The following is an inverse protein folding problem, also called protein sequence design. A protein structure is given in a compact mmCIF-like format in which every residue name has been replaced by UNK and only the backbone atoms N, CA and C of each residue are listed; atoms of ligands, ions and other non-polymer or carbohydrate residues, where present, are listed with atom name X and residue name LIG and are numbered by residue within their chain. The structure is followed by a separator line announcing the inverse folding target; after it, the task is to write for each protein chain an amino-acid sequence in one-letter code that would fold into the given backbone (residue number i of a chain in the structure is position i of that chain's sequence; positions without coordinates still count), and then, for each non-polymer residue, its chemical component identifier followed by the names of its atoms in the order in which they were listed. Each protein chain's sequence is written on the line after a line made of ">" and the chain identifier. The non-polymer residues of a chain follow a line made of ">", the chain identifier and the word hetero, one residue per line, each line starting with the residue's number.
data_IF_452481432493
#
_entry.id   IF_452481432493
#
_cell.length_a   1.000
_cell.length_b   1.000
_cell.length_c   1.000
_cell.angle_alpha   90.00
_cell.angle_beta   90.00
_cell.angle_gamma   90.00
#
_symmetry.space_group_name_H-M   'P 1'
#
loop_
_entity.id
_entity.type
_entity.pdbx_description
1 polymer ?
#
# COMPACT_ATOMS: atom_id res chain seq x y z
N UNK A 1 -22.83 10.05 11.56
CA UNK A 1 -21.85 10.73 10.05
C UNK A 1 -20.47 10.56 10.70
N UNK A 2 -19.86 9.74 10.17
CA UNK A 2 -18.90 8.81 10.66
C UNK A 2 -17.52 10.61 10.25
N UNK A 3 -16.92 11.15 11.09
CA UNK A 3 -16.12 11.57 11.25
C UNK A 3 -14.85 11.24 10.48
N UNK A 4 -14.16 11.78 9.68
CA UNK A 4 -12.98 11.68 9.04
C UNK A 4 -12.24 12.54 8.89
N UNK A 5 -10.97 13.21 9.67
CA UNK A 5 -10.17 14.39 9.29
C UNK A 5 -8.88 13.72 8.98
N UNK A 6 -8.20 14.53 8.09
CA UNK A 6 -6.78 14.55 8.09
C UNK A 6 -5.92 15.89 8.37
N UNK A 7 -4.73 15.10 9.33
CA UNK A 7 -4.06 16.39 10.04
C UNK A 7 -2.76 16.29 8.54
N UNK A 8 -2.82 18.02 8.01
CA UNK A 8 -1.63 17.56 6.71
C UNK A 8 -0.59 18.81 7.64
N UNK A 9 0.73 17.73 7.12
CA UNK A 9 1.99 18.64 7.32
C UNK A 9 2.68 18.73 6.08
N UNK A 10 2.31 20.25 5.53
CA UNK A 10 3.44 20.57 4.47
C UNK A 10 4.33 21.78 4.63
N UNK A 11 4.50 21.73 3.51
CA UNK A 11 5.82 23.31 3.77
C UNK A 11 5.38 24.66 3.91
N UNK A 12 3.64 24.96 3.92
CA UNK A 12 3.15 25.96 3.82
C UNK A 12 2.87 26.05 5.77
N UNK A 13 2.79 25.04 6.25
CA UNK A 13 2.30 24.80 7.85
C UNK A 13 1.53 23.54 8.02
N UNK A 14 1.16 23.34 9.05
CA UNK A 14 0.07 22.25 9.76
C UNK A 14 -1.33 22.82 9.72
N UNK A 15 -2.16 22.00 9.14
CA UNK A 15 -3.31 22.64 9.11
C UNK A 15 -4.12 21.15 8.86
N UNK A 16 -5.61 20.98 9.37
CA UNK A 16 -6.44 20.13 9.82
C UNK A 16 -7.86 20.38 8.58
N UNK A 17 -8.04 19.24 7.72
CA UNK A 17 -9.27 19.32 6.56
C UNK A 17 -10.23 18.27 7.51
N UNK A 18 -11.53 18.49 7.19
CA UNK A 18 -12.98 17.38 7.82
C UNK A 18 -12.94 16.96 5.88
N UNK A 19 -13.09 15.85 5.66
CA UNK A 19 -13.39 14.89 4.64
C UNK A 19 -15.09 14.57 5.04
N UNK A 20 -15.25 15.47 4.43
CA UNK A 20 -17.08 15.80 3.86
C UNK A 20 -17.34 14.79 2.48
N UNK A 21 -18.07 13.37 2.93
CA UNK A 21 -18.19 12.85 2.24
C UNK A 21 -18.72 11.93 0.81
N UNK A 22 -17.70 11.50 0.33
CA UNK A 22 -17.40 11.11 -1.32
C UNK A 22 -15.76 11.28 -1.45
N UNK A 23 -15.70 12.06 -2.27
CA UNK A 23 -14.33 12.38 -2.96
C UNK A 23 -13.89 13.43 -2.30
N UNK A 24 -12.79 13.50 -2.12
CA UNK A 24 -11.52 14.19 -1.54
C UNK A 24 -10.35 14.77 -1.90
N UNK A 25 -9.78 15.49 -2.94
CA UNK A 25 -8.52 15.65 -3.98
C UNK A 25 -7.41 15.81 -3.37
N UNK A 26 -6.57 15.55 -3.45
CA UNK A 26 -5.10 16.51 -3.27
C UNK A 26 -4.20 16.72 -4.28
N UNK A 27 -3.49 17.80 -4.24
CA UNK A 27 -2.61 18.11 -5.07
C UNK A 27 -1.76 19.27 -5.33
N UNK A 28 -0.91 20.06 -6.01
CA UNK A 28 -0.66 20.61 -6.08
C UNK A 28 -1.67 22.57 -6.77
N UNK A 29 -2.72 21.61 -7.21
CA UNK A 29 -3.28 22.47 -8.71
C UNK A 29 -4.84 22.91 -7.53
N UNK A 30 -4.93 24.64 -7.79
CA UNK A 30 -5.88 25.30 -7.16
C UNK A 30 -7.45 24.50 -6.94
N UNK A 31 -7.98 23.80 -8.11
CA UNK A 31 -8.88 22.67 -8.21
C UNK A 31 -9.26 21.71 -7.32
N UNK A 32 -7.78 21.31 -6.35
CA UNK A 32 -7.85 20.22 -5.40
C UNK A 32 -8.72 20.97 -4.49
N UNK A 33 -9.29 19.98 -3.67
CA UNK A 33 -9.80 20.63 -2.34
C UNK A 33 -8.95 20.60 -1.08
N UNK A 34 -7.27 19.45 -1.28
CA UNK A 34 -6.47 19.80 -0.23
C UNK A 34 -5.11 20.27 -1.13
N UNK A 35 -5.03 21.52 -1.31
CA UNK A 35 -4.24 22.20 -2.20
C UNK A 35 -2.64 22.14 -1.79
N UNK A 36 -1.94 21.68 -2.12
CA UNK A 36 -0.36 21.48 -1.52
C UNK A 36 0.86 22.32 -1.89
N UNK A 37 1.40 23.11 -1.47
CA UNK A 37 1.90 24.47 -2.23
C UNK A 37 3.44 22.97 -2.06
N UNK A 38 3.71 22.10 -2.50
CA UNK A 38 4.83 21.62 -2.84
C UNK A 38 5.57 21.41 -4.07
N UNK A 39 6.39 21.54 -5.05
CA UNK A 39 6.97 21.47 -6.60
C UNK A 39 7.39 20.09 -6.82
N UNK A 40 7.16 18.99 -5.72
CA UNK A 40 7.61 17.96 -5.81
C UNK A 40 5.75 16.85 -5.84
N UNK A 41 4.77 17.51 -5.69
CA UNK A 41 3.55 17.23 -5.94
C UNK A 41 3.25 17.93 -7.05
N UNK A 42 2.02 16.60 -7.38
CA UNK A 42 1.50 16.69 -8.70
C UNK A 42 0.11 17.66 -8.90
N UNK A 43 0.01 18.26 -9.96
CA UNK A 43 -1.33 19.04 -10.59
C UNK A 43 -2.79 18.24 -9.96
N UNK A 44 -3.01 17.20 -9.73
CA UNK A 44 -3.41 15.90 -9.30
C UNK A 44 -3.44 14.87 -8.90
N UNK A 45 -2.62 15.00 -7.67
CA UNK A 45 -1.83 13.70 -7.17
C UNK A 45 -2.44 12.36 -6.71
N UNK A 46 -3.53 12.92 -5.76
CA UNK A 46 -4.34 11.69 -5.15
C UNK A 46 -5.31 12.06 -4.68
N UNK A 47 -6.37 10.56 -4.35
CA UNK A 47 -7.73 11.17 -3.86
C UNK A 47 -8.16 9.53 -2.50
N UNK A 48 -9.03 10.55 -1.78
CA UNK A 48 -9.37 10.58 -0.57
C UNK A 48 -11.43 9.81 -0.89
N UNK A 49 -11.31 9.23 -0.98
CA UNK A 49 -12.73 8.37 -1.07
C UNK A 49 -13.52 7.59 -0.40
N UNK A 50 -14.55 8.03 -0.24
CA UNK A 50 -15.67 6.81 0.95
C UNK A 50 -15.78 5.87 0.39
N UNK A 51 -16.05 5.05 0.62
CA UNK A 51 -16.00 3.47 0.14
C UNK A 51 -16.63 2.61 1.08
N UNK A 52 -17.96 2.67 0.79
CA UNK A 52 -18.67 1.47 1.81
C UNK A 52 -18.74 2.52 3.14
N UNK A 53 -17.98 0.97 4.38
CA UNK A 53 -17.81 1.86 5.92
C UNK A 53 -16.57 2.05 6.12
N UNK A 54 -15.78 3.07 5.22
CA UNK A 54 -14.59 3.38 5.28
C UNK A 54 -14.03 4.28 4.09
N UNK A 55 -12.86 4.53 4.57
CA UNK A 55 -11.69 5.49 3.34
C UNK A 55 -10.84 5.20 2.80
N UNK A 56 -10.61 5.08 1.31
CA UNK A 56 -9.64 4.90 0.63
C UNK A 56 -8.63 5.90 0.25
N UNK A 57 -7.46 5.49 -0.24
CA UNK A 57 -6.37 6.59 -0.94
C UNK A 57 -6.27 5.77 -2.35
N UNK A 58 -5.90 6.97 -3.25
CA UNK A 58 -6.01 6.35 -4.51
C UNK A 58 -4.94 7.08 -5.24
N UNK A 59 -3.59 6.92 -6.19
CA UNK A 59 -2.69 7.35 -6.36
C UNK A 59 -3.62 7.81 -7.72
N UNK A 60 -3.03 9.23 -8.30
CA UNK A 60 -3.70 9.60 -9.67
C UNK A 60 -3.27 9.97 -11.15
N UNK A 61 -2.31 8.68 -10.85
CA UNK A 61 -0.85 8.78 -11.75
C UNK A 61 0.21 10.02 -11.22
N UNK A 62 0.60 9.86 -10.11
CA UNK A 62 1.79 11.07 -9.60
C UNK A 62 3.05 11.23 -10.48
N UNK A 63 3.45 11.86 -10.47
CA UNK A 63 5.08 11.32 -10.47
C UNK A 63 5.88 11.40 -9.83
N UNK A 64 5.83 11.51 -8.67
CA UNK A 64 6.76 10.66 -7.71
C UNK A 64 5.99 9.89 -6.49
N UNK A 65 4.99 9.17 -6.67
CA UNK A 65 3.92 8.58 -5.90
C UNK A 65 3.53 9.03 -4.79
N UNK A 66 2.35 8.28 -4.15
CA UNK A 66 1.38 8.28 -2.81
C UNK A 66 1.88 7.68 -2.50
N UNK A 67 2.29 7.49 -0.70
CA UNK A 67 2.74 6.34 0.11
C UNK A 67 1.90 6.61 1.27
N UNK A 68 1.44 5.38 1.66
CA UNK A 68 0.72 5.11 2.94
C UNK A 68 1.72 4.02 4.00
N UNK A 69 2.15 4.58 5.20
CA UNK A 69 2.66 4.52 6.13
C UNK A 69 4.30 4.03 5.87
N UNK A 70 4.97 4.89 5.07
CA UNK A 70 6.25 4.48 4.44
C UNK A 70 5.95 3.28 2.85
N UNK A 71 5.26 3.32 2.51
CA UNK A 71 4.83 2.39 1.21
C UNK A 71 4.35 2.78 0.63
N UNK A 72 4.54 2.87 -1.04
CA UNK A 72 4.03 3.56 -2.15
C UNK A 72 2.93 2.45 -2.59
N UNK A 73 2.00 3.10 -3.03
CA UNK A 73 1.11 2.63 -3.54
C UNK A 73 0.52 2.40 -4.78
N UNK A 74 0.24 1.54 -5.68
CA UNK A 74 0.23 1.43 -6.79
C UNK A 74 -1.13 1.26 -7.72
N UNK A 75 -2.18 0.88 -6.15
CA UNK A 75 -4.10 0.88 -6.58
C UNK A 75 -4.23 1.19 -5.41
N UNK A 76 -5.98 1.55 -5.70
CA UNK A 76 -6.44 2.10 -4.28
C UNK A 76 -6.03 1.40 -2.88
N UNK A 77 -5.73 1.50 -1.86
CA UNK A 77 -6.05 1.00 -0.64
C UNK A 77 -6.74 1.72 0.34
N UNK A 78 -7.03 0.75 0.95
CA UNK A 78 -7.92 1.62 2.92
C UNK A 78 -7.40 1.74 3.26
N UNK A 79 -7.92 3.34 3.95
CA UNK A 79 -7.10 3.69 5.13
C UNK A 79 -8.09 3.51 6.77
N UNK A 80 -7.21 3.17 7.49
CA UNK A 80 -7.42 3.03 8.94
C UNK A 80 -7.17 4.32 10.00
N UNK A 81 -7.59 4.24 10.63
CA UNK A 81 -6.98 5.46 12.02
C UNK A 81 -5.66 5.61 12.36
N UNK A 82 -5.14 6.42 11.90
CA UNK A 82 -3.60 6.77 11.87
C UNK A 82 -2.98 6.45 10.77
N UNK A 83 -3.15 6.17 9.72
CA UNK A 83 -2.61 5.85 9.12
C UNK A 83 -1.71 7.33 8.16
N UNK A 84 -0.74 7.34 7.95
CA UNK A 84 0.05 8.22 8.00
C UNK A 84 0.04 8.27 6.17
N UNK A 85 -0.40 9.05 5.18
CA UNK A 85 -0.21 9.25 3.82
C UNK A 85 0.91 10.40 3.23
N UNK A 86 1.63 10.06 2.45
CA UNK A 86 3.15 10.96 2.11
C UNK A 86 2.66 11.10 0.85
N UNK A 87 2.74 12.09 0.18
CA UNK A 87 2.62 13.08 -0.89
C UNK A 87 3.43 13.98 -1.25
N UNK A 88 4.84 13.61 -2.12
CA UNK A 88 5.86 14.87 -2.37
C UNK A 88 6.73 14.67 -0.76
N UNK A 89 6.89 15.85 -0.54
CA UNK A 89 7.17 16.12 0.91
C UNK A 89 6.66 15.95 2.06
N UNK A 90 4.80 16.22 1.68
CA UNK A 90 4.06 16.46 2.70
C UNK A 90 3.23 14.86 3.18
N UNK A 91 3.13 15.66 4.36
CA UNK A 91 2.47 14.16 5.04
C UNK A 91 1.41 14.56 5.57
N UNK A 92 0.25 13.42 5.29
CA UNK A 92 -1.36 13.74 6.11
C UNK A 92 -1.49 12.39 7.15
N UNK A 93 -2.17 12.62 8.36
CA UNK A 93 -1.97 11.72 9.05
C UNK A 93 -3.71 11.23 9.10
N UNK A 94 -3.77 10.49 8.64
CA UNK A 94 -5.80 10.46 8.64
C UNK A 94 -5.88 9.97 9.90
N UNK A 95 -7.17 10.37 9.97
CA UNK A 95 -7.91 10.33 11.17
C UNK A 95 -9.81 9.81 11.38
N UNK A 96 -10.00 8.57 11.42
CA UNK A 96 -11.42 8.19 11.40
C UNK A 96 -11.92 8.01 12.86
N UNK A 97 -13.27 8.51 13.22
CA UNK A 97 -13.65 8.36 14.57
C UNK A 97 -14.13 6.89 14.34
N UNK A 98 -14.59 6.63 13.58
CA UNK A 98 -15.07 4.96 13.42
C UNK A 98 -13.92 3.54 13.82
N UNK A 99 -13.04 3.69 13.05
CA UNK A 99 -11.69 3.11 13.04
C UNK A 99 -11.15 3.10 14.53
N UNK A 100 -11.30 4.24 14.97
CA UNK A 100 -10.73 4.31 16.50
C UNK A 100 -12.00 3.82 17.43
N UNK A 101 -12.83 3.73 17.61
CA UNK A 101 -13.85 2.95 18.09
C UNK A 101 -13.43 1.36 18.01
N UNK A 102 -13.26 0.62 16.83
CA UNK A 102 -12.51 -0.76 16.50
C UNK A 102 -11.11 -1.14 16.70
N UNK A 103 -10.10 -0.01 16.88
CA UNK A 103 -8.82 0.19 17.13
C UNK A 103 -8.51 -0.42 18.66
N UNK A 104 -9.59 -0.36 19.55
CA UNK A 104 -8.94 -1.32 21.07
C UNK A 104 -8.99 -2.49 21.04
N UNK A 105 -9.30 -3.70 20.29
CA UNK A 105 -9.14 -4.67 19.88
C UNK A 105 -8.52 -5.65 19.00
N UNK A 106 -7.66 -4.71 18.07
CA UNK A 106 -7.35 -5.51 16.51
C UNK A 106 -6.33 -5.29 16.12
N UNK A 107 -4.81 -6.26 16.40
CA UNK A 107 -3.91 -6.31 15.91
C UNK A 107 -4.26 -7.71 15.33
N UNK A 108 -5.19 -8.26 14.75
CA UNK A 108 -6.34 -9.54 14.12
C UNK A 108 -5.88 -9.30 12.98
N UNK A 109 -5.41 -8.57 11.98
CA UNK A 109 -4.77 -9.73 10.89
C UNK A 109 -3.74 -9.64 10.58
N UNK A 110 -3.01 -10.88 11.55
CA UNK A 110 -2.15 -11.73 11.17
C UNK A 110 -1.94 -12.47 10.26
N UNK A 111 -0.82 -12.91 9.50
CA UNK A 111 -0.40 -13.04 8.00
C UNK A 111 -1.41 -14.43 8.17
N UNK A 112 -1.99 -14.84 7.22
CA UNK A 112 -2.85 -15.95 7.06
C UNK A 112 -1.88 -17.36 6.88
N UNK A 113 -2.14 -18.26 7.25
CA UNK A 113 -1.39 -19.86 7.10
C UNK A 113 -0.57 -20.13 5.91
N UNK A 114 0.22 -20.15 6.41
CA UNK A 114 1.56 -20.21 5.16
C UNK A 114 2.20 -21.68 5.31
N UNK A 115 2.09 -22.18 3.91
CA UNK A 115 3.51 -23.33 4.54
C UNK A 115 4.75 -22.67 3.92
N UNK A 116 5.70 -23.13 4.26
CA UNK A 116 7.11 -23.11 4.03
C UNK A 116 7.78 -22.57 2.35
N UNK A 117 6.93 -23.15 1.82
CA UNK A 117 6.79 -23.24 0.19
C UNK A 117 6.48 -21.44 -0.11
N UNK A 118 5.14 -21.22 0.06
CA UNK A 118 4.27 -20.20 -0.10
C UNK A 118 5.10 -18.87 0.32
N UNK A 119 5.63 -19.10 2.10
CA UNK A 119 6.61 -18.11 2.58
C UNK A 119 7.49 -17.89 1.57
N UNK A 120 8.70 -18.99 0.96
CA UNK A 120 10.01 -18.93 0.01
C UNK A 120 9.17 -18.18 -1.14
N UNK A 121 8.30 -18.61 -2.08
CA UNK A 121 7.15 -17.71 -3.20
C UNK A 121 7.07 -16.27 -3.06
N UNK A 122 6.91 -15.62 -1.91
CA UNK A 122 6.08 -14.25 -0.91
C UNK A 122 8.01 -13.69 -0.77
N UNK A 123 8.88 -14.15 -0.18
CA UNK A 123 10.23 -13.54 -0.12
C UNK A 123 10.75 -12.89 -1.39
N UNK A 124 11.08 -14.22 -2.34
CA UNK A 124 11.31 -13.90 -3.56
C UNK A 124 10.60 -12.59 -4.61
N UNK A 125 9.42 -12.95 -4.46
CA UNK A 125 8.17 -11.51 -5.32
C UNK A 125 8.80 -10.99 -4.96
N UNK A 126 9.13 -10.34 -3.52
CA UNK A 126 9.16 -9.09 -2.88
C UNK A 126 10.60 -8.84 -2.43
N UNK A 127 11.51 -9.51 -2.87
CA UNK A 127 12.83 -9.15 -3.04
C UNK A 127 13.16 -8.02 -3.47
N UNK A 128 13.22 -7.43 -4.74
CA UNK A 128 13.20 -6.59 -5.66
C UNK A 128 12.49 -5.23 -4.86
N UNK A 129 11.48 -4.99 -4.11
CA UNK A 129 11.33 -3.85 -3.71
C UNK A 129 12.24 -3.39 -2.25
N UNK A 130 13.06 -4.53 -2.02
CA UNK A 130 13.85 -3.79 -1.73
C UNK A 130 15.30 -2.88 -2.34
N UNK A 131 15.57 -3.10 -3.44
CA UNK A 131 16.54 -2.06 -4.57
C UNK A 131 15.73 -1.07 -4.58
N UNK A 132 16.67 0.08 -3.87
CA UNK A 132 16.27 1.33 -3.51
C UNK A 132 16.25 2.18 -4.81
N UNK A 133 15.65 1.47 -5.70
CA UNK A 133 15.26 2.05 -6.96
C UNK A 133 13.61 2.40 -6.91
N UNK A 134 13.16 3.37 -7.58
CA UNK A 134 12.10 4.27 -7.35
C UNK A 134 10.94 3.83 -8.43
N UNK A 135 11.02 2.25 -9.14
CA UNK A 135 10.41 1.79 -9.98
C UNK A 135 10.26 0.28 -9.71
N UNK A 136 10.14 -0.62 -8.20
CA UNK A 136 11.10 -1.75 -9.01
C UNK A 136 9.76 -2.44 -8.50
N UNK A 137 9.04 -3.17 -9.75
CA UNK A 137 8.15 -4.61 -9.93
C UNK A 137 8.48 -5.14 -8.89
N UNK A 138 7.22 -5.92 -8.53
CA UNK A 138 7.86 -7.50 -7.74
C UNK A 138 7.91 -8.55 -8.82
N UNK A 139 8.99 -9.53 -8.40
CA UNK A 139 9.66 -10.64 -9.27
C UNK A 139 8.54 -11.02 -10.17
N UNK A 140 8.92 -11.46 -11.26
CA UNK A 140 8.32 -11.99 -12.70
C UNK A 140 8.05 -13.32 -12.10
N UNK A 141 7.42 -14.34 -12.28
CA UNK A 141 7.01 -15.65 -12.13
C UNK A 141 8.59 -16.43 -13.00
N UNK A 142 9.35 -15.90 -13.81
CA UNK A 142 10.10 -16.41 -14.08
C UNK A 142 11.35 -16.37 -12.97
N UNK A 143 11.43 -15.13 -12.49
CA UNK A 143 12.66 -15.15 -11.47
C UNK A 143 12.57 -15.67 -10.37
N UNK A 144 10.78 -15.53 -10.19
CA UNK A 144 11.03 -16.57 -8.64
C UNK A 144 11.13 -18.27 -8.98
N UNK A 145 10.62 -18.99 -9.73
CA UNK A 145 10.79 -20.12 -10.56
C UNK A 145 12.38 -20.13 -10.83
N UNK A 146 13.31 -19.07 -11.70
CA UNK A 146 14.63 -19.29 -11.80
C UNK A 146 15.32 -19.74 -10.00
N UNK A 147 15.24 -18.24 -9.42
CA UNK A 147 15.60 -18.62 -7.94
C UNK A 147 15.30 -19.69 -6.89
N UNK A 148 13.79 -19.97 -6.51
CA UNK A 148 13.82 -21.40 -5.89
C UNK A 148 13.68 -22.51 -6.54
N UNK A 149 14.14 -22.72 -8.04
CA UNK A 149 14.90 -24.00 -8.95
C UNK A 149 13.47 -24.81 -9.07
N UNK A 150 12.52 -24.38 -9.72
CA UNK A 150 11.08 -24.83 -9.36
C UNK A 150 10.76 -24.53 -10.73
N UNK A 151 9.48 -25.01 -11.25
CA UNK A 151 8.97 -25.27 -12.61
C UNK A 151 8.22 -23.72 -12.77
N UNK A 152 7.83 -23.06 -13.40
CA UNK A 152 6.74 -21.87 -13.75
C UNK A 152 5.44 -21.92 -13.44
N UNK A 153 5.16 -23.37 -13.53
CA UNK A 153 3.75 -23.85 -13.48
C UNK A 153 3.50 -24.31 -11.53
N UNK A 154 4.80 -24.64 -11.11
CA UNK A 154 4.51 -24.89 -9.46
C UNK A 154 4.33 -23.30 -9.10
N UNK A 155 5.41 -22.24 -9.55
CA UNK A 155 5.14 -21.06 -9.12
C UNK A 155 3.77 -20.15 -8.89
N UNK A 156 2.99 -19.96 -10.34
CA UNK A 156 1.95 -19.66 -10.85
C UNK A 156 0.80 -20.93 -9.66
N UNK A 157 0.80 -22.25 -9.18
CA UNK A 157 0.13 -22.61 -8.47
C UNK A 157 -0.08 -22.14 -6.76
N UNK A 158 1.86 -22.05 -6.57
CA UNK A 158 1.31 -20.90 -5.18
C UNK A 158 1.19 -20.06 -5.34
N UNK A 159 1.31 -18.96 -6.02
CA UNK A 159 0.59 -17.46 -6.35
C UNK A 159 -1.27 -17.38 -6.29
N UNK A 160 -1.75 -18.41 -6.83
CA UNK A 160 -2.72 -18.35 -7.02
C UNK A 160 -3.42 -18.81 -5.55
N UNK A 161 -2.93 -20.13 -4.60
CA UNK A 161 -3.06 -20.25 -3.49
C UNK A 161 -2.93 -18.81 -2.32
N UNK A 162 -2.22 -18.23 -2.87
CA UNK A 162 -1.35 -17.10 -2.00
C UNK A 162 -2.42 -16.05 -2.48
N UNK A 163 -3.01 -15.79 -3.58
CA UNK A 163 -3.89 -15.06 -3.94
C UNK A 163 -5.36 -14.91 -3.30
N UNK A 164 -5.76 -16.36 -2.69
CA UNK A 164 -6.95 -16.91 -2.20
C UNK A 164 -6.56 -16.75 -0.63
N UNK A 165 -5.62 -16.96 0.12
CA UNK A 165 -5.35 -16.81 1.31
C UNK A 165 -5.81 -15.50 1.53
N UNK A 166 -4.94 -14.49 0.71
CA UNK A 166 -4.61 -12.97 0.76
C UNK A 166 -5.93 -12.24 0.29
N UNK A 167 -7.02 -12.71 -0.08
CA UNK A 167 -8.03 -12.60 -0.78
C UNK A 167 -8.07 -11.55 -2.02
N UNK A 168 -7.05 -11.76 -2.46
CA UNK A 168 -6.56 -10.59 -3.56
C UNK A 168 -7.34 -10.59 -5.17
N UNK A 169 -8.47 -9.86 -4.88
CA UNK A 169 -9.49 -10.25 -5.91
C UNK A 169 -9.19 -9.87 -7.62
N UNK A 170 -9.62 -9.79 -8.27
CA UNK A 170 -9.60 -10.87 -9.50
C UNK A 170 -8.91 -9.51 -10.59
N UNK A 171 -8.39 -8.75 -10.48
CA UNK A 171 -7.47 -7.93 -11.61
C UNK A 171 -6.36 -8.41 -11.55
N UNK A 172 -6.27 -9.32 -13.03
CA UNK A 172 -5.07 -9.86 -12.79
C UNK A 172 -4.08 -9.27 -13.20
N UNK A 173 -3.93 -7.83 -13.88
CA UNK A 173 -3.07 -7.09 -14.45
C UNK A 173 -1.81 -6.25 -13.01
N UNK A 174 -2.83 -6.76 -12.14
CA UNK A 174 -2.00 -6.04 -10.81
C UNK A 174 -1.97 -7.00 -9.53
N UNK A 175 -2.58 -8.21 -9.49
CA UNK A 175 -3.03 -9.32 -8.53
C UNK A 175 -1.30 -9.22 -7.34
N UNK A 176 0.06 -9.27 -8.48
CA UNK A 176 0.78 -9.74 -7.80
C UNK A 176 1.61 -8.17 -6.69
N UNK A 177 1.17 -7.28 -7.58
CA UNK A 177 1.72 -5.97 -6.67
C UNK A 177 0.81 -6.09 -5.37
N UNK A 178 -0.36 -6.24 -5.19
CA UNK A 178 -1.46 -6.34 -4.14
C UNK A 178 -0.78 -7.09 -2.73
N UNK A 179 -0.58 -8.77 -3.70
CA UNK A 179 -0.29 -9.74 -3.10
C UNK A 179 1.18 -8.87 -2.19
N UNK A 180 2.39 -8.91 -2.71
CA UNK A 180 3.50 -8.10 -1.76
C UNK A 180 3.12 -7.19 -0.63
N UNK A 181 2.46 -6.21 -1.29
CA UNK A 181 1.42 -4.69 -0.40
C UNK A 181 1.00 -5.69 0.95
N UNK A 182 0.16 -6.52 0.80
CA UNK A 182 -0.38 -7.23 2.06
C UNK A 182 0.57 -8.58 2.13
N UNK A 183 1.60 -8.92 1.82
CA UNK A 183 2.00 -9.72 2.43
C UNK A 183 3.39 -8.75 3.78
N UNK A 184 3.17 -7.73 2.95
CA UNK A 184 4.62 -6.75 4.05
C UNK A 184 3.74 -6.44 5.55
N UNK A 185 2.17 -5.93 4.87
CA UNK A 185 1.57 -5.04 5.82
C UNK A 185 1.25 -6.06 7.15
N UNK A 186 0.87 -7.36 6.64
CA UNK A 186 0.58 -8.54 7.50
C UNK A 186 1.51 -9.27 8.22
N UNK A 187 2.84 -9.02 8.55
CA UNK A 187 3.78 -9.60 8.57
C UNK A 187 4.32 -10.85 8.05
N UNK A 188 3.87 -11.15 6.69
CA UNK A 188 4.19 -12.15 6.04
C UNK A 188 5.49 -12.90 5.77
N UNK A 189 6.01 -11.21 5.07
CA UNK A 189 7.23 -11.13 4.91
C UNK A 189 8.08 -10.32 5.34
N UNK A 190 8.88 -9.94 6.14
CA UNK A 190 9.71 -9.17 7.43
C UNK A 190 10.90 -8.16 6.50
N UNK A 191 11.43 -6.78 6.78
CA UNK A 191 12.74 -6.85 5.89
C UNK A 191 13.73 -7.67 6.41
N UNK A 192 13.67 -7.94 7.63
CA UNK A 192 14.60 -8.97 8.24
C UNK A 192 14.68 -10.38 6.55
N UNK A 193 13.47 -11.41 6.73
CA UNK A 193 13.39 -11.92 5.81
C UNK A 193 14.05 -11.73 4.26
N UNK A 194 13.66 -10.80 4.10
CA UNK A 194 14.49 -9.99 2.47
C UNK A 194 15.39 -9.72 2.57
N UNK A 195 17.03 -9.43 3.69
CA UNK A 195 17.82 -9.12 3.92
C UNK A 195 18.44 -10.49 3.76
N UNK A 196 18.11 -11.46 4.26
CA UNK A 196 18.64 -13.02 4.26
C UNK A 196 18.54 -13.80 3.47
N UNK A 197 18.41 -13.82 2.09
CA UNK A 197 18.49 -13.87 0.97
C UNK A 197 20.08 -13.86 -0.21
N UNK A 198 21.01 -13.16 0.57
CA UNK A 198 22.57 -12.67 -0.08
C UNK A 198 23.23 -12.97 0.87
N UNK A 199 23.26 -14.35 1.39
CA UNK A 199 23.87 -15.40 2.00
C UNK A 199 23.66 -16.44 2.04
N UNK A 200 24.21 -17.61 0.82
CA UNK A 200 24.78 -18.60 0.74
C UNK A 200 25.17 -18.55 -1.03
#
# INVERSE_FOLDING_TARGET
>A
MEQATVEIWALDGVRRVELAGGRTTVGKGAGNDIVLDDPTVSRLHASLEEFGEGWCVTDLGSSNGTFVNGERIWAQQRLRHGDEIRVGRSRLLFRSSADAAASRTENEDGPPSLTARERDVLVVLCRPLLARDLFTEPASIREIAAELVVSEAAVKQHLVNLYDKFEVGDDLTRRRTRLANDAIRRGAVTIADLRHGEAT
#
